data_IF_953246775173
#
_entry.id   IF_953246775173
#
_cell.length_a   1.000
_cell.length_b   1.000
_cell.length_c   1.000
_cell.angle_alpha   90.00
_cell.angle_beta   90.00
_cell.angle_gamma   90.00
#
_symmetry.space_group_name_H-M   'P 1'
#
loop_
_entity.id
_entity.type
_entity.pdbx_description
1 polymer ?
#
# COMPACT_ATOMS: atom_id res chain seq x y z
N UNK A 1 2.50 80.19 -17.55
CA UNK A 1 3.26 79.63 -17.07
C UNK A 1 3.27 79.14 -15.76
N UNK A 2 3.54 77.86 -14.98
CA UNK A 2 4.16 77.44 -15.31
C UNK A 2 3.64 75.52 -15.33
N UNK A 3 4.52 74.20 -15.92
CA UNK A 3 4.92 73.36 -15.22
C UNK A 3 5.09 72.04 -15.70
N UNK A 4 6.89 71.83 -15.14
CA UNK A 4 7.52 70.89 -16.26
C UNK A 4 6.42 69.17 -16.40
N UNK A 5 6.94 69.01 -17.10
CA UNK A 5 6.37 67.30 -17.23
C UNK A 5 8.05 66.61 -17.94
N UNK A 6 8.74 65.90 -17.21
CA UNK A 6 9.39 64.62 -17.75
C UNK A 6 9.61 63.70 -16.86
N UNK A 7 8.82 62.65 -17.15
CA UNK A 7 8.71 60.91 -17.54
C UNK A 7 10.07 60.57 -16.33
N UNK A 8 9.46 58.87 -15.70
CA UNK A 8 10.23 58.12 -15.94
C UNK A 8 9.58 56.91 -14.34
N UNK A 9 8.75 55.77 -14.90
CA UNK A 9 9.10 54.00 -14.34
C UNK A 9 8.22 54.36 -13.06
N UNK A 10 7.48 52.76 -12.94
CA UNK A 10 6.48 51.87 -12.43
C UNK A 10 7.09 51.80 -11.45
N UNK A 11 5.94 51.51 -10.73
CA UNK A 11 6.11 50.26 -9.06
C UNK A 11 4.50 49.82 -8.48
N UNK A 12 4.27 49.03 -8.23
CA UNK A 12 3.17 48.20 -7.85
C UNK A 12 2.11 48.70 -6.62
N UNK A 13 0.89 48.36 -6.24
CA UNK A 13 0.54 47.89 -4.99
C UNK A 13 -0.09 46.49 -5.01
N UNK A 14 -0.14 45.38 -3.97
CA UNK A 14 -0.95 45.07 -2.44
C UNK A 14 -1.84 45.08 -2.84
N UNK A 15 -3.01 44.34 -2.01
CA UNK A 15 -3.05 42.61 -0.84
C UNK A 15 -4.12 42.11 -0.86
N UNK A 16 -4.14 40.90 -0.29
CA UNK A 16 -6.02 40.18 -0.35
C UNK A 16 -6.04 40.18 1.39
N UNK A 17 -7.18 41.21 2.24
CA UNK A 17 -7.75 41.30 2.94
C UNK A 17 -9.11 42.13 2.87
N UNK A 18 -10.53 41.56 2.82
CA UNK A 18 -11.35 41.94 3.76
C UNK A 18 -13.19 40.51 3.15
N UNK A 19 -12.93 39.83 4.05
CA UNK A 19 -14.48 39.02 3.79
C UNK A 19 -15.49 39.87 4.93
N UNK A 20 -16.72 39.09 4.84
CA UNK A 20 -17.38 38.83 5.40
C UNK A 20 -18.05 37.84 4.93
N UNK A 21 -18.46 36.47 5.78
CA UNK A 21 -19.68 35.65 6.16
C UNK A 21 -20.75 35.30 5.05
N UNK A 22 -20.90 33.94 4.79
CA UNK A 22 -22.16 33.33 5.00
C UNK A 22 -21.85 31.67 5.08
N UNK A 23 -21.63 31.32 6.24
CA UNK A 23 -22.19 29.65 6.42
C UNK A 23 -23.90 30.27 6.13
N UNK A 24 -24.40 28.74 6.08
CA UNK A 24 -25.63 28.31 5.68
C UNK A 24 -25.91 28.48 4.27
N UNK A 25 -25.34 27.13 3.25
CA UNK A 25 -26.24 26.46 2.76
C UNK A 25 -25.47 25.07 2.59
N UNK A 26 -25.68 23.85 4.15
CA UNK A 26 -25.44 22.80 4.07
C UNK A 26 -26.90 22.06 3.09
N UNK A 27 -27.80 22.88 2.74
CA UNK A 27 -28.61 22.14 1.88
C UNK A 27 -28.69 21.51 0.47
N UNK A 28 -27.82 21.67 -0.14
CA UNK A 28 -27.13 21.05 -0.97
C UNK A 28 -26.98 19.63 -1.41
N UNK A 29 -26.12 19.23 -0.22
CA UNK A 29 -26.06 18.29 0.28
C UNK A 29 -27.30 16.82 0.19
N UNK A 30 -28.35 16.79 0.05
CA UNK A 30 -29.53 15.97 0.56
C UNK A 30 -30.98 16.08 -0.82
N UNK A 31 -30.00 16.87 -1.47
CA UNK A 31 -31.51 16.72 -3.01
C UNK A 31 -31.21 16.10 -4.37
N UNK A 32 -29.56 15.63 -3.95
CA UNK A 32 -29.88 14.50 -5.36
C UNK A 32 -29.07 13.13 -5.00
N UNK A 33 -30.11 12.35 -4.27
CA UNK A 33 -30.56 11.36 -3.22
C UNK A 33 -31.53 10.94 -4.03
N UNK A 34 -31.80 10.82 -5.91
CA UNK A 34 -32.94 10.40 -6.09
C UNK A 34 -32.23 9.95 -7.50
N UNK A 35 -32.24 8.42 -7.44
CA UNK A 35 -32.14 7.62 -9.02
C UNK A 35 -30.92 8.22 -10.17
N UNK A 36 -29.80 7.38 -9.48
CA UNK A 36 -29.17 7.07 -10.36
C UNK A 36 -28.72 5.31 -10.32
N UNK A 37 -30.03 4.86 -9.94
CA UNK A 37 -30.27 3.12 -9.88
C UNK A 37 -29.89 2.87 -11.57
N UNK A 38 -28.64 2.22 -11.78
CA UNK A 38 -27.74 1.58 -12.80
C UNK A 38 -26.54 2.09 -12.61
N UNK A 39 -26.17 0.57 -12.12
CA UNK A 39 -24.59 -0.09 -12.39
C UNK A 39 -23.11 1.00 -12.80
N UNK A 40 -22.92 1.12 -11.01
CA UNK A 40 -21.85 2.71 -11.43
C UNK A 40 -20.68 2.04 -9.80
N UNK A 41 -21.06 1.13 -9.41
CA UNK A 41 -19.40 0.34 -8.75
C UNK A 41 -19.57 -0.77 -9.56
N UNK A 42 -17.83 -1.17 -10.00
CA UNK A 42 -17.70 -2.21 -9.96
C UNK A 42 -17.71 -3.16 -8.85
N UNK A 43 -18.78 -4.32 -9.05
CA UNK A 43 -18.57 -5.18 -7.88
C UNK A 43 -16.77 -5.50 -7.53
N UNK A 44 -16.53 -5.48 -6.07
CA UNK A 44 -15.04 -5.96 -5.90
C UNK A 44 -14.52 -7.22 -6.43
N UNK A 45 -13.86 -6.86 -7.95
CA UNK A 45 -13.34 -8.30 -8.05
C UNK A 45 -12.25 -8.80 -7.04
N UNK A 46 -12.57 -9.81 -6.71
CA UNK A 46 -11.37 -10.73 -5.46
C UNK A 46 -10.13 -11.13 -6.54
N UNK A 47 -9.63 -10.05 -6.39
CA UNK A 47 -8.14 -10.52 -6.90
C UNK A 47 -7.24 -11.64 -6.33
N UNK A 48 -7.04 -11.92 -6.76
CA UNK A 48 -5.74 -13.12 -5.83
C UNK A 48 -4.59 -12.60 -6.45
N UNK A 49 -3.29 -12.17 -6.13
CA UNK A 49 -2.14 -11.32 -6.13
C UNK A 49 -1.05 -11.99 -5.53
N UNK A 50 -0.21 -12.80 -6.18
CA UNK A 50 0.97 -13.35 -6.18
C UNK A 50 2.59 -13.12 -5.81
N UNK A 51 3.11 -12.44 -4.73
CA UNK A 51 3.67 -11.77 -4.62
C UNK A 51 5.24 -11.89 -4.47
N UNK A 52 6.07 -11.82 -5.23
CA UNK A 52 7.40 -12.83 -5.30
C UNK A 52 8.71 -11.60 -4.31
N UNK A 53 9.49 -12.70 -3.54
CA UNK A 53 10.84 -11.97 -2.89
C UNK A 53 11.39 -11.45 -4.37
N UNK A 54 11.31 -11.70 -5.40
CA UNK A 54 12.49 -10.79 -6.02
C UNK A 54 11.76 -9.61 -6.62
N UNK A 55 11.16 -9.73 -6.56
CA UNK A 55 10.20 -8.51 -7.44
C UNK A 55 9.54 -7.74 -6.82
N UNK A 56 9.34 -7.49 -5.37
CA UNK A 56 8.45 -7.23 -4.21
C UNK A 56 8.58 -5.54 -4.09
N UNK A 57 7.87 -4.55 -4.14
CA UNK A 57 8.46 -3.12 -3.38
C UNK A 57 8.75 -3.24 -1.54
N UNK A 58 9.38 -2.86 -1.51
CA UNK A 58 9.82 -2.94 -0.32
C UNK A 58 9.46 -1.96 0.71
N UNK A 59 9.30 -2.32 2.12
CA UNK A 59 8.25 -1.60 3.15
C UNK A 59 6.64 -1.62 3.10
N UNK A 60 6.38 -2.48 1.78
CA UNK A 60 4.48 -2.72 1.99
C UNK A 60 4.25 -3.81 2.42
N UNK A 61 3.25 -4.18 3.28
CA UNK A 61 2.80 -5.48 3.77
C UNK A 61 2.18 -6.23 2.13
N UNK A 62 2.19 -7.63 1.99
CA UNK A 62 1.78 -8.37 1.05
C UNK A 62 1.69 -9.89 1.43
N UNK A 63 1.00 -10.09 0.41
CA UNK A 63 1.03 -11.99 0.47
C UNK A 63 2.02 -12.83 0.14
N UNK A 64 3.03 -13.56 0.43
CA UNK A 64 3.83 -14.46 -0.20
C UNK A 64 3.73 -15.90 0.14
N UNK A 65 4.14 -16.85 -0.27
CA UNK A 65 3.96 -18.14 -0.45
C UNK A 65 5.53 -18.79 0.06
N UNK A 66 6.20 -18.80 1.14
CA UNK A 66 7.44 -19.28 1.12
C UNK A 66 7.23 -20.58 2.11
N UNK A 67 8.37 -21.30 1.13
CA UNK A 67 9.00 -22.89 2.32
C UNK A 67 10.08 -22.12 3.13
N UNK A 68 10.18 -22.79 4.50
CA UNK A 68 11.06 -22.30 5.42
C UNK A 68 12.20 -23.55 5.17
N UNK A 69 13.10 -22.90 4.65
CA UNK A 69 14.16 -23.57 4.42
C UNK A 69 15.22 -24.58 5.52
N UNK A 70 15.74 -23.52 6.60
CA UNK A 70 16.36 -23.75 7.76
C UNK A 70 16.13 -22.84 9.04
N UNK A 71 16.28 -23.32 10.14
CA UNK A 71 16.33 -22.40 11.39
C UNK A 71 17.77 -21.74 11.29
N UNK A 72 17.82 -20.32 11.86
CA UNK A 72 19.21 -19.25 11.58
C UNK A 72 18.79 -19.30 13.22
N UNK A 73 18.08 -18.84 14.01
CA UNK A 73 17.45 -18.63 15.37
C UNK A 73 16.40 -18.86 16.26
N UNK A 74 15.77 -18.72 17.44
CA UNK A 74 14.37 -18.49 17.51
C UNK A 74 13.86 -17.77 17.09
N UNK A 75 13.84 -16.83 16.46
CA UNK A 75 12.90 -15.91 15.78
C UNK A 75 13.39 -15.47 13.91
N UNK A 76 13.98 -16.34 13.83
CA UNK A 76 14.85 -16.03 12.56
C UNK A 76 15.10 -17.53 11.28
N UNK A 77 14.42 -17.41 10.24
CA UNK A 77 14.57 -18.34 9.47
C UNK A 77 15.28 -17.98 7.94
N UNK A 78 15.57 -19.22 7.36
CA UNK A 78 15.70 -19.27 5.72
C UNK A 78 14.63 -19.81 5.14
N UNK A 79 14.52 -18.54 4.29
CA UNK A 79 13.57 -19.23 3.58
C UNK A 79 13.64 -19.51 2.18
N UNK A 80 12.61 -19.69 1.18
CA UNK A 80 12.74 -18.88 -0.22
C UNK A 80 10.91 -19.41 -0.67
N UNK A 81 11.11 -18.44 -2.30
CA UNK A 81 9.66 -18.64 -2.65
C UNK A 81 10.19 -19.18 -3.89
N UNK A 82 9.45 -19.25 -5.07
CA UNK A 82 9.67 -19.23 -6.88
C UNK A 82 10.89 -19.04 -7.21
N UNK A 83 10.96 -17.72 -6.43
CA UNK A 83 11.94 -16.30 -7.02
C UNK A 83 13.10 -15.85 -6.76
N UNK A 84 13.47 -16.24 -4.89
CA UNK A 84 14.64 -15.86 -4.71
C UNK A 84 14.57 -16.15 -3.29
N UNK A 85 15.84 -16.45 -1.91
CA UNK A 85 15.79 -16.87 -1.01
C UNK A 85 15.56 -15.12 -0.20
N UNK A 86 15.32 -15.65 1.02
CA UNK A 86 14.94 -14.30 2.50
C UNK A 86 15.41 -15.18 3.53
N UNK A 87 15.41 -14.38 4.46
CA UNK A 87 15.26 -14.28 5.94
C UNK A 87 13.72 -14.25 6.29
N UNK A 88 13.17 -14.81 6.80
CA UNK A 88 12.29 -14.63 7.60
C UNK A 88 12.48 -14.19 9.03
N UNK A 89 11.80 -13.28 9.40
CA UNK A 89 11.90 -13.00 10.77
C UNK A 89 10.20 -12.90 11.35
N UNK A 90 9.98 -14.23 12.44
CA UNK A 90 8.68 -14.07 12.75
C UNK A 90 8.28 -14.63 14.45
N UNK A 91 7.50 -14.23 15.22
CA UNK A 91 7.00 -14.33 16.70
C UNK A 91 6.90 -15.41 16.76
N UNK A 92 5.85 -16.37 15.53
CA UNK A 92 5.80 -17.87 15.47
C UNK A 92 7.25 -18.75 15.31
N UNK A 93 6.93 -19.68 16.01
CA UNK A 93 7.91 -20.65 15.86
C UNK A 93 7.37 -21.75 14.48
N UNK A 94 7.72 -21.53 13.52
CA UNK A 94 8.10 -22.41 12.01
C UNK A 94 8.91 -23.64 11.83
N UNK A 95 8.26 -24.31 11.24
CA UNK A 95 8.90 -25.82 10.80
C UNK A 95 9.45 -25.77 9.70
N UNK A 96 10.97 -26.29 10.03
CA UNK A 96 11.68 -26.56 8.54
C UNK A 96 11.21 -27.44 7.43
N UNK A 97 11.38 -27.14 6.44
CA UNK A 97 10.23 -27.86 5.16
C UNK A 97 8.90 -27.54 4.89
N UNK A 98 8.35 -27.32 5.41
CA UNK A 98 6.90 -26.32 5.58
C UNK A 98 7.10 -25.65 4.95
N UNK A 99 5.71 -25.02 4.18
CA UNK A 99 5.30 -23.84 3.54
C UNK A 99 4.58 -22.91 4.73
N UNK A 100 3.95 -21.85 4.52
CA UNK A 100 3.38 -21.28 4.71
C UNK A 100 2.99 -19.69 4.33
N UNK A 101 1.76 -19.40 4.02
CA UNK A 101 1.64 -17.94 3.60
C UNK A 101 1.49 -17.18 4.90
N UNK A 102 2.84 -15.87 4.51
CA UNK A 102 2.83 -15.19 5.34
C UNK A 102 2.77 -13.93 4.85
N UNK A 103 1.57 -13.45 5.63
CA UNK A 103 1.22 -11.72 5.41
C UNK A 103 2.57 -11.25 6.42
N UNK A 104 3.67 -10.22 5.38
CA UNK A 104 4.60 -9.52 5.73
C UNK A 104 5.34 -8.33 5.00
N UNK A 105 6.25 -7.73 5.68
CA UNK A 105 6.84 -6.76 5.04
C UNK A 105 8.29 -6.99 4.78
N UNK A 106 8.96 -7.10 3.36
CA UNK A 106 9.65 -7.01 2.52
C UNK A 106 10.72 -6.01 2.66
N UNK A 107 11.94 -6.28 3.30
CA UNK A 107 12.94 -5.10 3.80
C UNK A 107 13.86 -5.49 3.19
N UNK A 108 14.94 -4.29 2.48
CA UNK A 108 15.95 -4.06 1.53
C UNK A 108 16.87 -5.14 2.36
N UNK A 109 18.23 -5.54 1.28
CA UNK A 109 19.13 -6.14 1.40
C UNK A 109 19.53 -7.69 1.03
N UNK A 110 21.02 -8.25 1.09
CA UNK A 110 20.98 -9.04 0.41
C UNK A 110 22.04 -10.42 1.74
N UNK A 111 21.04 -11.23 1.98
CA UNK A 111 19.91 -11.55 1.52
C UNK A 111 18.47 -10.48 2.08
N UNK A 112 17.32 -10.43 1.09
CA UNK A 112 16.27 -9.99 1.95
C UNK A 112 15.75 -10.09 3.19
N UNK A 113 15.12 -9.20 3.80
CA UNK A 113 14.53 -9.93 5.12
C UNK A 113 12.66 -9.59 5.20
N UNK A 114 11.86 -10.82 5.51
CA UNK A 114 10.37 -10.31 5.41
C UNK A 114 9.96 -10.55 7.19
N UNK A 115 9.42 -9.45 7.30
CA UNK A 115 9.31 -9.38 8.68
C UNK A 115 7.76 -9.75 8.54
N UNK A 116 7.17 -11.04 9.24
CA UNK A 116 6.02 -11.33 9.33
C UNK A 116 4.99 -10.92 10.32
N UNK A 117 3.69 -10.58 9.26
CA UNK A 117 2.64 -9.89 10.35
C UNK A 117 1.78 -11.06 10.69
N UNK A 118 1.56 -11.73 10.06
CA UNK A 118 0.57 -12.96 10.13
C UNK A 118 0.86 -14.08 9.31
N UNK A 119 1.08 -15.33 9.72
CA UNK A 119 1.47 -16.12 9.12
C UNK A 119 0.51 -17.58 9.42
N UNK A 120 0.33 -18.26 8.18
CA UNK A 120 -0.35 -19.43 8.28
C UNK A 120 0.29 -20.79 7.19
N UNK A 121 0.58 -22.13 8.05
CA UNK A 121 0.96 -23.24 7.54
C UNK A 121 -0.07 -23.70 5.94
N UNK A 122 0.32 -23.41 4.85
CA UNK A 122 -0.52 -24.08 3.95
C UNK A 122 -0.03 -25.13 3.59
N UNK A 123 -1.03 -26.03 2.88
CA UNK A 123 -0.88 -27.07 1.91
C UNK A 123 -0.86 -26.77 0.47
N UNK A 124 -0.37 -26.74 -0.34
CA UNK A 124 -0.01 -26.30 -2.07
C UNK A 124 -1.19 -27.57 -2.76
N UNK A 125 -0.84 -28.49 -1.66
CA UNK A 125 -2.08 -29.42 -2.74
C UNK A 125 -3.57 -28.82 -2.51
N UNK A 126 -3.71 -28.96 -1.58
CA UNK A 126 -5.51 -28.32 -1.07
C UNK A 126 -5.29 -27.27 -1.75
N UNK A 127 -4.41 -26.40 -2.06
CA UNK A 127 -4.87 -25.03 -2.51
C UNK A 127 -4.67 -24.69 -3.92
N UNK A 128 -3.84 -25.69 -4.89
CA UNK A 128 -4.24 -25.95 -5.91
C UNK A 128 -5.75 -26.76 -6.35
N UNK A 129 -6.31 -27.62 -5.71
CA UNK A 129 -7.41 -27.80 -5.73
C UNK A 129 -8.53 -26.99 -5.29
N UNK A 130 -8.27 -25.66 -4.64
CA UNK A 130 -9.03 -24.78 -4.50
C UNK A 130 -9.10 -23.47 -5.40
N UNK A 131 -8.00 -23.64 -5.81
CA UNK A 131 -7.71 -22.72 -7.35
C UNK A 131 -7.91 -22.89 -8.72
N UNK A 132 -8.54 -24.84 -8.68
CA UNK A 132 -8.28 -25.28 -10.13
C UNK A 132 -9.77 -25.96 -10.08
#
# INVERSE_FOLDING_TARGET
MPKNKYNILAEKPQDPKDSPANEENLSLAFESSLILSGTKYPEPRTRIAFNFISTCEHGVVKLFFVTVTHAKSDQEYYGLDASDNCVIVSSDKLETGKRYEIYGRLEGGTPKTLHCVEIREICYRRLCYEIF
#
